data_IF_664199565930
#
_entry.id   IF_664199565930
#
_cell.length_a   1.000
_cell.length_b   1.000
_cell.length_c   1.000
_cell.angle_alpha   90.00
_cell.angle_beta   90.00
_cell.angle_gamma   90.00
#
_symmetry.space_group_name_H-M   'P 1'
#
loop_
_entity.id
_entity.type
_entity.pdbx_description
1 polymer ?
#
# COMPACT_ATOMS: atom_id res chain seq x y z
N UNK A 1 -3.31 -11.42 13.06
CA UNK A 1 -3.27 -11.74 11.32
C UNK A 1 -2.08 -11.02 11.24
N UNK A 2 -1.80 -11.76 9.82
CA UNK A 2 -0.54 -11.44 9.33
C UNK A 2 -0.55 -10.22 7.81
N UNK A 3 0.05 -9.22 7.76
CA UNK A 3 -0.18 -8.42 6.91
C UNK A 3 1.31 -7.52 6.17
N UNK A 4 1.01 -8.38 4.68
CA UNK A 4 2.76 -7.92 3.96
C UNK A 4 2.91 -6.05 3.44
N UNK A 5 3.72 -5.57 3.63
CA UNK A 5 4.21 -4.35 3.15
C UNK A 5 4.95 -4.43 1.79
N UNK A 6 5.15 -3.93 0.46
CA UNK A 6 6.10 -3.22 -0.39
C UNK A 6 5.55 -2.50 -0.73
N UNK A 7 7.07 -2.18 -1.08
CA UNK A 7 7.41 -0.11 -2.02
C UNK A 7 8.19 -0.81 -2.83
N UNK A 8 7.73 0.01 -4.37
CA UNK A 8 8.11 -0.45 -6.16
C UNK A 8 9.45 0.80 -6.33
N UNK A 9 9.81 1.40 -5.76
CA UNK A 9 11.02 2.34 -5.49
C UNK A 9 11.98 1.63 -5.48
N UNK A 10 12.93 2.21 -7.03
CA UNK A 10 13.92 0.86 -7.42
C UNK A 10 13.55 0.36 -8.22
N UNK A 11 12.49 -0.74 -7.63
CA UNK A 11 11.88 -1.64 -8.10
C UNK A 11 11.68 -1.62 -9.41
N UNK A 12 11.52 -2.95 -10.73
CA UNK A 12 10.79 -3.20 -11.87
C UNK A 12 9.55 -3.71 -11.49
N UNK A 13 8.44 -4.08 -11.99
CA UNK A 13 6.97 -4.45 -11.94
C UNK A 13 7.43 -6.64 -11.76
N UNK A 14 8.45 -6.57 -12.65
CA UNK A 14 8.43 -8.06 -12.68
C UNK A 14 9.37 -8.32 -11.14
N UNK A 15 10.43 -7.80 -10.93
CA UNK A 15 10.58 -7.80 -9.36
C UNK A 15 9.77 -7.84 -8.02
N UNK A 16 9.03 -7.16 -8.19
CA UNK A 16 7.46 -6.67 -7.28
C UNK A 16 6.92 -8.07 -7.14
N UNK A 17 6.17 -8.29 -8.60
CA UNK A 17 5.46 -9.62 -8.64
C UNK A 17 6.48 -10.48 -7.90
N UNK A 18 7.41 -10.92 -8.49
CA UNK A 18 8.18 -12.26 -8.20
C UNK A 18 8.39 -12.16 -6.57
N UNK A 19 8.63 -10.77 -6.00
CA UNK A 19 8.79 -11.06 -4.40
C UNK A 19 7.52 -10.97 -4.00
N UNK A 20 6.33 -10.65 -4.30
CA UNK A 20 4.57 -10.68 -3.55
C UNK A 20 4.66 -12.88 -3.97
N UNK A 21 4.97 -13.59 -5.01
CA UNK A 21 4.72 -14.51 -5.32
C UNK A 21 5.61 -15.30 -4.12
N UNK A 22 7.14 -15.05 -4.07
CA UNK A 22 7.88 -15.86 -3.46
C UNK A 22 7.14 -15.63 -1.76
N UNK A 23 6.65 -14.86 -1.71
CA UNK A 23 6.28 -14.42 -0.47
C UNK A 23 4.67 -15.05 0.30
N UNK A 24 4.32 -15.71 -0.77
CA UNK A 24 2.79 -16.26 -1.08
C UNK A 24 1.30 -15.12 -0.58
N UNK A 25 1.95 -13.90 -1.18
CA UNK A 25 0.68 -13.03 -1.51
C UNK A 25 0.04 -13.46 -2.28
N UNK A 26 -1.41 -12.95 -2.19
CA UNK A 26 -2.22 -13.93 -2.90
C UNK A 26 -3.42 -12.55 -3.20
N UNK A 27 -3.29 -11.06 -2.56
CA UNK A 27 -3.66 -9.90 -2.88
C UNK A 27 -2.78 -8.90 -2.92
N UNK A 28 -2.94 -7.88 -3.97
CA UNK A 28 -1.96 -6.58 -3.72
C UNK A 28 -2.87 -5.33 -3.35
N UNK A 29 -3.22 -4.51 -2.53
CA UNK A 29 -3.97 -3.64 -1.68
C UNK A 29 -3.23 -2.26 -2.29
N UNK A 30 -3.40 -1.83 -3.26
CA UNK A 30 -2.83 -0.78 -3.81
C UNK A 30 -3.72 0.34 -2.91
N UNK A 31 -2.90 0.97 -2.09
CA UNK A 31 -3.32 2.20 -1.31
C UNK A 31 -2.87 3.48 -1.41
N UNK A 32 -2.48 3.52 -2.82
CA UNK A 32 -2.37 5.34 -3.21
C UNK A 32 -3.36 5.86 -3.83
N UNK A 33 -3.21 6.74 -3.66
CA UNK A 33 -4.84 8.01 -3.75
C UNK A 33 -4.74 8.21 -5.20
N UNK A 34 -3.69 8.15 -6.13
CA UNK A 34 -3.28 7.99 -7.48
C UNK A 34 -2.00 7.21 -7.81
N UNK A 35 -3.39 6.36 -8.23
CA UNK A 35 -2.17 5.02 -8.82
C UNK A 35 -1.67 5.11 -10.14
N UNK A 36 -1.50 6.28 -10.54
CA UNK A 36 -0.29 6.35 -11.48
C UNK A 36 1.00 6.62 -11.26
N UNK A 37 2.16 5.71 -12.26
CA UNK A 37 2.82 5.91 -11.90
C UNK A 37 4.20 6.27 -13.70
N UNK A 38 5.49 7.06 -13.11
CA UNK A 38 5.73 7.22 -14.32
C UNK A 38 7.01 6.12 -14.12
N UNK A 39 7.28 5.21 -13.52
CA UNK A 39 7.67 3.82 -13.29
C UNK A 39 7.07 3.31 -14.34
N UNK A 40 7.66 2.46 -15.19
CA UNK A 40 7.08 0.99 -15.90
C UNK A 40 6.00 0.24 -15.55
N UNK A 41 5.00 -0.23 -16.05
CA UNK A 41 4.33 -1.30 -15.15
C UNK A 41 3.91 -0.76 -13.96
N UNK A 42 3.52 0.30 -13.39
CA UNK A 42 3.19 0.63 -12.03
C UNK A 42 1.79 1.91 -12.39
N UNK A 43 1.29 1.72 -13.21
CA UNK A 43 0.05 2.34 -13.62
C UNK A 43 -0.77 1.06 -13.16
N UNK A 44 -1.97 1.78 -12.63
CA UNK A 44 -3.08 0.56 -12.31
C UNK A 44 -3.55 -0.40 -13.19
N UNK A 45 -3.91 -0.30 -14.76
CA UNK A 45 -4.36 -1.21 -15.26
C UNK A 45 -3.16 -2.20 -15.55
N UNK A 46 -1.76 -1.77 -15.68
CA UNK A 46 -0.94 -2.50 -16.30
C UNK A 46 -0.10 -3.65 -15.68
N UNK A 47 -0.47 -2.94 -13.98
CA UNK A 47 0.03 -3.13 -12.75
C UNK A 47 -0.70 -4.59 -12.86
N UNK A 48 -2.21 -4.43 -12.79
CA UNK A 48 -3.17 -5.59 -12.25
C UNK A 48 -3.21 -6.41 -13.07
N UNK A 49 -3.11 -6.17 -14.52
CA UNK A 49 -2.68 -6.89 -15.75
C UNK A 49 -1.84 -8.58 -15.01
N UNK A 50 -0.46 -7.43 -15.32
CA UNK A 50 0.77 -8.34 -14.85
C UNK A 50 0.49 -9.13 -13.55
N UNK A 51 0.08 -8.72 -12.18
CA UNK A 51 -0.53 -9.46 -11.13
C UNK A 51 -1.26 -10.58 -11.22
N UNK A 52 -2.50 -10.37 -12.29
CA UNK A 52 -3.22 -11.56 -12.67
C UNK A 52 -2.99 -12.61 -13.29
N UNK A 53 -2.00 -11.93 -14.26
CA UNK A 53 -1.07 -13.39 -14.66
C UNK A 53 -0.29 -14.09 -14.05
N UNK A 54 0.35 -13.71 -12.76
CA UNK A 54 0.93 -14.09 -11.47
C UNK A 54 -0.64 -14.53 -10.64
N UNK A 55 -0.94 -14.77 -10.78
CA UNK A 55 -2.55 -15.40 -9.83
C UNK A 55 -2.69 -14.62 -8.55
N UNK A 56 -2.43 -13.34 -8.67
CA UNK A 56 -2.36 -12.13 -7.37
C UNK A 56 -3.55 -11.28 -7.63
N UNK A 57 -4.25 -11.19 -6.85
CA UNK A 57 -5.39 -10.15 -7.27
C UNK A 57 -5.31 -8.65 -7.02
N UNK A 58 -5.64 -7.46 -7.39
CA UNK A 58 -5.52 -6.32 -6.95
C UNK A 58 -6.75 -5.83 -6.81
N UNK A 59 -6.60 -4.65 -5.44
CA UNK A 59 -7.49 -4.06 -5.21
C UNK A 59 -7.39 -2.84 -4.88
N UNK A 60 -7.93 -1.63 -5.20
CA UNK A 60 -7.62 -0.02 -5.15
C UNK A 60 -7.88 0.20 -4.40
N UNK A 61 -7.41 0.34 -2.94
CA UNK A 61 -7.99 1.32 -1.86
C UNK A 61 -7.54 2.95 -1.79
N UNK A 62 -7.97 3.61 -2.84
CA UNK A 62 -7.87 5.34 -2.95
C UNK A 62 -8.12 5.97 -2.10
N UNK A 63 -9.15 5.95 -1.01
CA UNK A 63 -9.44 6.49 -0.46
C UNK A 63 -8.22 6.33 0.83
N UNK A 64 -7.61 5.47 0.94
CA UNK A 64 -7.10 5.38 2.29
C UNK A 64 -5.43 5.65 1.59
N UNK A 65 -5.89 6.16 0.57
CA UNK A 65 -4.26 7.30 0.34
C UNK A 65 -3.75 8.56 0.51
N UNK A 66 -2.06 9.18 0.45
CA UNK A 66 -2.09 10.17 1.09
C UNK A 66 -2.97 11.44 0.42
N UNK A 67 -3.43 12.44 0.85
CA UNK A 67 -3.58 13.54 0.48
C UNK A 67 -2.29 14.13 -0.37
N UNK A 68 -2.58 15.06 -1.30
CA UNK A 68 -1.65 15.85 -2.13
C UNK A 68 -0.32 16.72 -1.21
N UNK A 69 -1.22 17.55 0.13
CA UNK A 69 -0.09 17.89 0.74
C UNK A 69 0.86 17.01 1.67
N UNK A 70 0.34 15.89 2.10
CA UNK A 70 0.90 14.68 2.55
C UNK A 70 1.39 13.78 1.84
N UNK A 71 1.77 13.75 0.58
CA UNK A 71 2.72 13.56 -0.32
C UNK A 71 3.80 14.85 -0.73
N UNK A 72 3.29 15.64 -0.48
CA UNK A 72 4.29 17.11 -0.11
C UNK A 72 5.16 17.04 0.76
N UNK A 73 4.59 16.64 2.11
CA UNK A 73 5.72 16.57 3.20
C UNK A 73 6.68 14.77 3.14
N UNK A 74 6.30 13.53 2.84
CA UNK A 74 6.69 12.80 2.13
C UNK A 74 7.96 13.24 1.42
N UNK A 75 7.33 13.13 0.20
CA UNK A 75 8.92 13.99 -0.49
C UNK A 75 10.04 14.85 0.32
N UNK A 76 9.19 15.64 1.13
CA UNK A 76 10.17 16.38 2.15
C UNK A 76 10.95 15.70 3.27
N UNK A 77 10.82 14.23 3.14
CA UNK A 77 11.24 13.30 4.53
C UNK A 77 10.62 14.12 5.97
N UNK A 78 9.05 15.26 5.73
CA UNK A 78 8.47 15.52 6.95
C UNK A 78 7.22 14.79 7.37
N UNK A 79 8.21 13.40 8.20
CA UNK A 79 7.22 12.68 9.12
C UNK A 79 6.06 12.89 9.58
N UNK A 80 6.70 13.86 10.47
CA UNK A 80 5.68 14.51 11.67
C UNK A 80 3.91 15.23 10.76
N UNK A 81 4.62 16.11 9.73
CA UNK A 81 3.33 16.40 8.76
C UNK A 81 2.82 15.54 8.07
N UNK A 82 3.46 14.60 7.68
CA UNK A 82 2.52 13.24 7.30
C UNK A 82 2.03 12.81 8.06
N UNK A 83 1.91 12.61 9.29
CA UNK A 83 1.27 11.85 9.92
C UNK A 83 -0.09 12.52 10.50
N UNK A 84 0.31 13.49 10.70
CA UNK A 84 -0.75 14.49 11.14
C UNK A 84 -1.92 14.54 9.91
N UNK A 85 -1.32 14.50 8.45
CA UNK A 85 -2.29 14.90 7.96
C UNK A 85 -2.79 13.67 7.25
N UNK A 86 -2.20 12.49 7.45
CA UNK A 86 -2.68 11.62 7.05
C UNK A 86 -3.97 10.63 8.13
N UNK A 87 -3.82 10.84 9.38
CA UNK A 87 -4.34 10.91 10.74
C UNK A 87 -5.86 11.82 10.17
N UNK A 88 -6.38 13.16 9.68
CA UNK A 88 -7.23 13.50 9.39
C UNK A 88 -7.75 12.87 7.97
N UNK A 89 -6.88 11.96 7.11
CA UNK A 89 -7.55 11.29 6.25
C UNK A 89 -8.31 10.10 6.07
N UNK A 90 -7.54 9.94 7.34
CA UNK A 90 -8.25 8.73 7.94
C UNK A 90 -9.56 8.39 8.64
N UNK A 91 -9.87 9.65 9.17
CA UNK A 91 -11.07 9.91 9.51
C UNK A 91 -12.17 10.35 8.56
N UNK A 92 -12.02 10.20 7.45
CA UNK A 92 -13.14 10.60 6.26
C UNK A 92 -13.91 9.24 6.36
N UNK A 93 -15.53 9.39 5.85
CA UNK A 93 -16.37 8.29 5.57
C UNK A 93 -15.85 7.53 5.08
N UNK A 94 -15.38 8.19 3.52
CA UNK A 94 -14.76 6.47 2.69
C UNK A 94 -13.63 5.75 2.79
N UNK A 95 -12.68 6.62 3.80
CA UNK A 95 -11.35 6.36 4.33
C UNK A 95 -12.18 5.16 5.56
N UNK A 96 -12.92 5.37 6.51
CA UNK A 96 -12.77 4.39 7.92
C UNK A 96 -13.91 2.95 6.85
N UNK A 97 -14.31 4.00 5.65
CA UNK A 97 -15.18 2.03 4.64
C UNK A 97 -13.99 1.62 4.37
N UNK A 98 -13.27 2.11 3.52
CA UNK A 98 -12.29 1.26 3.20
C UNK A 98 -11.55 0.60 3.80
N UNK A 99 -10.55 1.24 5.23
CA UNK A 99 -9.89 0.32 5.70
C UNK A 99 -10.93 -0.69 6.52
N UNK A 100 -11.84 -0.62 7.11
CA UNK A 100 -12.91 -2.08 6.93
C UNK A 100 -12.95 -2.90 6.10
N UNK A 101 -13.16 -2.78 4.97
CA UNK A 101 -12.67 -3.70 3.95
C UNK A 101 -11.67 -3.89 3.73
N UNK A 102 -10.68 -3.13 3.42
CA UNK A 102 -9.04 -4.18 3.87
C UNK A 102 -8.51 -5.13 4.96
N UNK A 103 -8.83 -4.57 5.93
CA UNK A 103 -8.97 -5.55 7.41
C UNK A 103 -9.88 -6.74 7.60
N UNK A 104 -11.33 -6.71 6.65
CA UNK A 104 -11.81 -7.87 6.58
C UNK A 104 -10.93 -8.91 5.19
N UNK A 105 -10.70 -8.16 4.14
CA UNK A 105 -9.55 -9.07 3.42
C UNK A 105 -8.24 -9.39 3.93
N UNK A 106 -8.12 -8.75 4.38
CA UNK A 106 -6.95 -9.10 5.30
C UNK A 106 -7.06 -10.07 6.33
N UNK A 107 -7.89 -10.31 6.44
CA UNK A 107 -7.71 -11.84 7.71
C UNK A 107 -8.35 -12.92 6.75
N UNK A 108 -8.79 -13.13 5.66
CA UNK A 108 -9.71 -13.91 4.89
C UNK A 108 -8.14 -14.11 3.47
N UNK A 109 -7.26 -13.29 3.45
CA UNK A 109 -6.68 -13.75 2.14
C UNK A 109 -5.35 -12.77 2.21
N UNK A 110 -3.81 -13.98 2.56
CA UNK A 110 -3.04 -12.94 2.67
C UNK A 110 -2.78 -11.88 1.42
N UNK A 111 -2.23 -10.46 2.58
CA UNK A 111 -2.70 -9.27 1.67
C UNK A 111 -1.41 -8.47 1.81
N UNK A 112 -0.55 -7.73 0.90
CA UNK A 112 0.64 -6.89 0.59
C UNK A 112 -0.35 -6.01 0.30
N UNK A 113 0.44 -4.26 1.35
CA UNK A 113 0.02 -3.25 1.35
C UNK A 113 1.10 -2.25 0.22
N UNK A 114 0.76 -1.98 -1.03
CA UNK A 114 1.54 -1.03 -1.60
C UNK A 114 1.90 0.63 -1.83
N UNK A 115 2.90 1.11 -1.82
CA UNK A 115 2.84 2.57 -2.02
C UNK A 115 4.25 2.51 -3.25
N UNK A 116 4.34 4.12 -2.91
CA UNK A 116 5.72 3.94 -3.74
C UNK A 116 7.27 3.81 -2.37
N UNK A 117 7.06 4.14 -2.07
CA UNK A 117 8.50 4.75 -1.30
C UNK A 117 9.08 3.04 -1.03
N UNK A 118 10.36 2.69 -0.65
CA UNK A 118 10.97 1.20 -0.81
C UNK A 118 11.02 1.13 0.78
N UNK A 119 10.87 2.11 1.74
CA UNK A 119 11.58 2.11 3.16
C UNK A 119 9.74 2.14 3.63
N UNK A 120 9.32 1.21 4.40
CA UNK A 120 8.20 1.52 5.02
C UNK A 120 8.54 2.98 6.20
N UNK A 121 9.31 2.58 7.05
CA UNK A 121 10.00 3.92 7.86
C UNK A 121 9.66 5.24 7.27
N UNK A 122 8.50 6.14 7.83
CA UNK A 122 7.78 7.26 7.36
C UNK A 122 7.11 7.47 6.24
N UNK A 123 6.91 6.10 5.60
CA UNK A 123 5.69 6.04 4.61
C UNK A 123 4.08 5.94 5.22
N UNK A 124 3.32 6.11 4.39
CA UNK A 124 2.13 6.20 5.04
C UNK A 124 1.27 4.59 4.82
N UNK A 125 2.19 3.39 4.65
CA UNK A 125 1.57 2.25 4.80
C UNK A 125 2.06 1.83 6.73
N UNK A 126 2.93 2.06 7.02
CA UNK A 126 3.11 2.15 8.52
C UNK A 126 2.28 2.73 9.43
N UNK A 127 1.47 4.22 9.10
CA UNK A 127 0.61 4.84 9.42
C UNK A 127 -0.64 4.30 9.46
N UNK A 128 -0.58 3.30 8.36
CA UNK A 128 -2.86 3.03 8.21
C UNK A 128 -2.66 1.84 8.88
N UNK A 129 -1.22 0.81 9.18
CA UNK A 129 -0.97 -0.35 9.90
C UNK A 129 -1.67 -0.01 11.46
N UNK A 130 -0.83 0.75 11.33
CA UNK A 130 -0.83 1.51 13.10
C UNK A 130 -2.75 1.84 13.18
N UNK A 131 -3.14 2.50 12.80
CA UNK A 131 -4.54 3.23 13.41
C UNK A 131 -5.40 2.16 12.58
N UNK A 132 -5.39 0.87 11.61
CA UNK A 132 -6.27 0.16 11.60
C UNK A 132 -5.94 -1.37 11.72
N UNK A 133 -4.95 -1.77 12.04
CA UNK A 133 -4.52 -3.09 12.04
C UNK A 133 -3.23 -3.15 13.51
N UNK A 134 -3.48 -1.96 14.57
CA UNK A 134 -1.82 -2.25 15.19
C UNK A 134 -1.43 -3.67 15.91
N UNK A 135 -2.59 -4.72 15.75
CA UNK A 135 -2.14 -5.95 16.39
C UNK A 135 -1.70 -6.68 15.00
N UNK A 136 -1.44 -6.02 13.84
CA UNK A 136 -0.88 -7.36 12.86
C UNK A 136 0.34 -7.53 13.32
N UNK A 137 1.05 -8.89 13.02
CA UNK A 137 2.30 -9.04 12.39
C UNK A 137 2.72 -8.54 11.21
N UNK A 138 3.41 -7.44 11.32
CA UNK A 138 3.69 -6.92 9.95
C UNK A 138 5.27 -7.64 9.43
N UNK A 139 5.14 -7.87 7.94
CA UNK A 139 6.17 -8.00 7.17
C UNK A 139 6.67 -7.26 5.80
N UNK A 140 7.72 -6.97 6.28
CA UNK A 140 8.02 -6.12 5.23
C UNK A 140 8.97 -6.48 3.96
N UNK A 141 8.60 -6.40 2.50
CA UNK A 141 8.86 -7.14 1.81
C UNK A 141 9.71 -5.95 1.29
N UNK A 142 11.25 -6.41 0.38
CA UNK A 142 12.24 -5.40 0.38
C UNK A 142 12.39 -6.09 -1.26
N UNK A 143 12.21 -5.28 -2.38
CA UNK A 143 12.90 -5.18 -3.62
C UNK A 143 13.60 -4.26 -4.58
#
# INVERSE_FOLDING_TARGET
>A
MKIFTIGYEGATQAEVINCLSGAGVKLLADIRAVPLSRRPGFSKNILAAGLKEAGIDYVGYKALGTPPEGREAARKHNHARLAEIYSGQLELPEAMFQAAQLVDTAKETPTALLCFEREPGGCHRSLLIEAVMPEAEVVDLFV
#
